data_IF_547428281316
#
_entry.id   IF_547428281316
#
_cell.length_a   1.000
_cell.length_b   1.000
_cell.length_c   1.000
_cell.angle_alpha   90.00
_cell.angle_beta   90.00
_cell.angle_gamma   90.00
#
_symmetry.space_group_name_H-M   'P 1'
#
loop_
_entity.id
_entity.type
_entity.pdbx_description
1 polymer ?
#
# COMPACT_ATOMS: atom_id res chain seq x y z
N UNK A 1 7.58 3.92 -0.84
CA UNK A 1 6.89 2.44 -1.25
C UNK A 1 8.14 1.81 -1.89
N UNK A 2 8.11 2.62 -3.02
CA UNK A 2 9.18 1.82 -4.43
C UNK A 2 10.25 1.71 -3.94
N UNK A 3 11.25 2.51 -2.86
CA UNK A 3 12.68 2.34 -2.18
C UNK A 3 12.37 0.91 -1.06
N UNK A 4 10.84 0.72 -0.72
CA UNK A 4 10.80 0.14 0.30
C UNK A 4 10.83 -1.40 0.12
N UNK A 5 10.32 -2.00 -1.07
CA UNK A 5 10.41 -3.29 -1.59
C UNK A 5 12.04 -3.64 -1.94
N UNK A 6 12.72 -2.68 -2.58
CA UNK A 6 14.01 -2.75 -2.99
C UNK A 6 15.07 -2.94 -1.16
N UNK A 7 14.92 -2.14 -0.85
CA UNK A 7 15.72 -2.46 0.56
C UNK A 7 15.24 -3.86 1.84
N UNK A 8 13.95 -4.11 1.50
CA UNK A 8 13.13 -4.94 2.27
C UNK A 8 13.68 -6.41 1.66
N UNK A 9 14.09 -6.41 0.00
CA UNK A 9 14.37 -7.69 -0.65
C UNK A 9 15.90 -7.54 -0.77
N UNK A 10 16.60 -6.62 0.04
CA UNK A 10 18.20 -6.55 0.09
C UNK A 10 18.44 -7.22 1.23
N UNK A 11 17.66 -7.49 2.24
CA UNK A 11 17.78 -7.79 3.48
C UNK A 11 17.02 -9.11 3.63
N UNK A 12 16.37 -9.87 3.06
CA UNK A 12 15.64 -10.71 2.33
C UNK A 12 16.87 -11.40 2.05
N UNK A 13 17.35 -11.15 0.87
CA UNK A 13 18.68 -11.55 0.38
C UNK A 13 19.47 -11.73 1.13
N UNK A 14 20.07 -11.39 1.90
CA UNK A 14 21.08 -10.91 2.84
C UNK A 14 21.09 -12.14 3.73
N UNK A 15 20.34 -12.17 4.10
CA UNK A 15 19.71 -13.61 5.66
C UNK A 15 18.73 -14.48 5.01
N UNK A 16 19.18 -15.78 4.43
CA UNK A 16 18.41 -16.81 3.68
C UNK A 16 18.34 -18.08 4.72
N UNK A 17 18.71 -17.68 5.68
CA UNK A 17 18.83 -18.84 7.03
C UNK A 17 17.12 -18.49 7.38
N UNK A 18 17.19 -17.18 7.21
CA UNK A 18 15.74 -16.71 7.98
C UNK A 18 14.60 -16.36 7.51
N UNK A 19 14.75 -16.39 5.67
CA UNK A 19 13.88 -16.15 4.93
C UNK A 19 13.46 -17.04 3.74
N UNK A 20 14.36 -18.23 3.34
CA UNK A 20 14.07 -19.01 2.75
C UNK A 20 12.77 -20.05 2.91
N UNK A 21 12.12 -19.96 2.67
CA UNK A 21 11.03 -20.63 1.88
C UNK A 21 9.37 -20.10 2.93
N UNK A 22 10.06 -18.81 3.23
CA UNK A 22 8.91 -18.15 3.60
C UNK A 22 8.34 -17.14 2.39
N UNK A 23 6.61 -16.99 3.11
CA UNK A 23 6.18 -15.84 2.29
C UNK A 23 5.96 -14.65 3.10
N UNK A 24 6.44 -13.24 2.72
CA UNK A 24 5.86 -12.07 3.37
C UNK A 24 5.34 -11.36 2.76
N UNK A 25 3.80 -10.56 2.88
CA UNK A 25 3.28 -9.69 2.64
C UNK A 25 3.77 -8.36 3.32
N UNK A 26 4.00 -7.42 2.34
CA UNK A 26 4.65 -5.98 2.60
C UNK A 26 3.64 -4.79 2.63
N UNK A 27 3.63 -3.89 3.55
CA UNK A 27 2.61 -2.87 3.46
C UNK A 27 3.30 -1.60 4.20
N UNK A 28 3.45 -0.19 4.14
CA UNK A 28 4.03 0.83 4.37
C UNK A 28 2.87 1.58 5.57
N UNK A 29 1.65 0.96 4.94
CA UNK A 29 0.15 1.91 5.76
C UNK A 29 -0.70 0.98 5.32
N UNK A 30 -1.84 1.66 6.14
CA UNK A 30 -3.31 0.74 5.73
C UNK A 30 -4.26 1.83 6.04
N UNK A 31 -4.88 2.43 4.97
CA UNK A 31 -5.75 3.17 4.53
C UNK A 31 -7.24 2.83 4.05
N UNK A 32 -8.14 3.58 4.85
CA UNK A 32 -9.46 3.58 3.94
C UNK A 32 -9.52 4.98 2.52
N UNK A 33 -9.90 4.47 1.90
CA UNK A 33 -9.93 5.36 0.84
C UNK A 33 -10.67 7.25 1.10
N UNK A 34 -11.16 7.04 2.28
CA UNK A 34 -11.71 8.55 2.86
C UNK A 34 -10.20 9.17 3.62
N UNK A 35 -9.41 8.22 4.15
CA UNK A 35 -7.96 8.29 4.77
C UNK A 35 -7.20 9.03 3.81
N UNK A 36 -7.15 8.19 2.62
CA UNK A 36 -6.27 8.58 1.38
C UNK A 36 -6.70 10.14 1.01
N UNK A 37 -7.74 10.53 1.15
CA UNK A 37 -8.39 11.83 0.63
C UNK A 37 -8.21 12.78 1.44
N UNK A 38 -8.01 12.65 3.10
CA UNK A 38 -7.59 13.39 4.16
C UNK A 38 -6.05 13.40 4.01
N UNK A 39 -5.40 12.57 3.44
CA UNK A 39 -4.21 12.80 3.51
C UNK A 39 -3.49 13.70 2.17
N UNK A 40 -4.18 13.68 1.17
CA UNK A 40 -4.07 14.30 0.02
C UNK A 40 -4.49 15.61 0.27
N UNK A 41 -5.75 15.69 1.02
CA UNK A 41 -5.94 17.64 1.41
C UNK A 41 -5.04 17.91 2.46
N UNK A 42 -4.31 17.12 2.90
CA UNK A 42 -3.32 17.62 4.06
C UNK A 42 -1.82 18.38 3.88
N UNK A 43 -1.66 17.40 2.56
CA UNK A 43 -0.44 17.55 2.25
C UNK A 43 0.15 18.46 0.86
N UNK A 44 -1.04 18.64 -0.20
CA UNK A 44 -1.10 19.09 -1.19
C UNK A 44 -2.20 20.21 -1.00
N UNK A 45 -3.08 20.55 0.21
CA UNK A 45 -3.50 21.85 0.71
C UNK A 45 -5.13 21.97 0.06
N UNK A 46 -5.04 20.79 -1.15
CA UNK A 46 -6.84 21.18 -1.93
C UNK A 46 -7.22 20.43 -1.13
N UNK A 47 -8.96 20.48 -0.76
CA UNK A 47 -9.50 20.19 -0.64
C UNK A 47 -10.13 19.07 -1.57
N UNK A 48 -10.15 17.66 -0.80
CA UNK A 48 -9.73 16.09 -1.91
C UNK A 48 -10.75 15.22 -1.36
N UNK A 49 -11.69 14.66 -1.87
CA UNK A 49 -12.77 13.53 -1.96
C UNK A 49 -12.43 12.47 -2.15
N UNK A 50 -12.93 11.33 -1.97
CA UNK A 50 -13.14 10.16 -2.69
C UNK A 50 -14.52 9.84 -3.50
N UNK A 51 -15.03 9.32 -4.56
CA UNK A 51 -15.76 9.49 -5.47
C UNK A 51 -15.94 7.96 -5.68
N UNK A 52 -16.83 7.37 -5.44
CA UNK A 52 -17.02 5.98 -5.48
C UNK A 52 -17.20 5.33 -6.98
N UNK A 53 -16.37 4.81 -7.89
CA UNK A 53 -16.51 4.64 -8.83
C UNK A 53 -17.60 2.96 -9.00
N UNK A 54 -18.46 2.56 -9.59
CA UNK A 54 -19.18 1.24 -9.57
C UNK A 54 -17.95 0.33 -10.28
N UNK A 55 -18.08 -0.73 -9.93
CA UNK A 55 -16.93 -1.76 -10.35
C UNK A 55 -17.73 -2.13 -11.55
N UNK A 56 -18.96 -2.54 -12.14
CA UNK A 56 -19.53 -2.61 -13.51
C UNK A 56 -18.91 -1.39 -14.30
N UNK A 57 -18.71 -0.22 -14.50
CA UNK A 57 -18.23 0.89 -15.04
C UNK A 57 -17.06 0.55 -15.28
N UNK A 58 -16.20 0.39 -13.85
CA UNK A 58 -14.82 0.26 -14.19
C UNK A 58 -14.20 -1.21 -15.11
N UNK A 59 -15.25 -2.17 -14.97
CA UNK A 59 -14.66 -3.27 -15.92
C UNK A 59 -14.85 -3.03 -16.87
N UNK A 60 -16.06 -2.22 -17.90
CA UNK A 60 -15.87 -1.95 -19.16
C UNK A 60 -14.70 -0.94 -19.72
N UNK A 61 -13.65 -0.45 -18.81
CA UNK A 61 -12.84 0.31 -18.97
C UNK A 61 -11.43 -0.54 -18.75
N UNK A 62 -12.00 -1.02 -18.07
CA UNK A 62 -10.43 -1.81 -17.43
C UNK A 62 -10.71 -3.24 -16.55
N UNK A 63 -10.80 -4.55 -16.98
CA UNK A 63 -11.33 -5.55 -16.43
C UNK A 63 -10.34 -6.21 -15.84
N UNK A 64 -8.93 -5.79 -15.67
CA UNK A 64 -8.46 -6.55 -14.68
C UNK A 64 -7.77 -5.45 -13.05
N UNK A 65 -8.57 -4.41 -13.40
CA UNK A 65 -8.44 -3.44 -12.47
C UNK A 65 -9.74 -3.23 -11.25
N UNK A 66 -10.96 -3.89 -12.20
CA UNK A 66 -12.29 -4.21 -11.72
C UNK A 66 -12.04 -5.40 -10.92
N UNK A 67 -11.51 -6.42 -11.20
CA UNK A 67 -11.22 -7.65 -10.59
C UNK A 67 -10.34 -7.72 -9.47
N UNK A 68 -9.20 -6.77 -9.19
CA UNK A 68 -7.92 -6.25 -8.17
C UNK A 68 -9.28 -5.74 -7.17
N UNK A 69 -9.95 -4.48 -7.79
CA UNK A 69 -10.76 -3.62 -6.51
C UNK A 69 -12.07 -4.27 -6.33
N UNK A 70 -12.52 -4.94 -6.86
CA UNK A 70 -13.83 -6.23 -6.41
C UNK A 70 -12.84 -7.21 -5.34
N UNK A 71 -11.92 -7.58 -5.17
CA UNK A 71 -11.01 -8.35 -4.26
C UNK A 71 -10.87 -7.48 -3.30
N UNK A 72 -10.14 -6.20 -3.06
CA UNK A 72 -10.02 -5.31 -1.93
C UNK A 72 -11.23 -5.42 -0.94
N UNK A 73 -12.41 -5.11 -1.69
CA UNK A 73 -14.01 -4.93 -1.01
C UNK A 73 -13.97 -6.07 -0.25
N UNK A 74 -14.06 -7.39 -0.26
CA UNK A 74 -14.20 -8.31 0.30
C UNK A 74 -13.10 -8.89 1.18
N UNK A 75 -11.56 -8.79 0.34
CA UNK A 75 -10.94 -10.00 1.72
C UNK A 75 -9.25 -8.83 1.34
N UNK A 76 -8.95 -8.35 0.69
CA UNK A 76 -8.32 -7.64 0.86
C UNK A 76 -6.69 -7.96 1.42
N UNK A 77 -5.81 -6.92 1.61
CA UNK A 77 -4.09 -6.88 2.12
C UNK A 77 -4.26 -7.17 3.24
N UNK A 78 -3.61 -8.61 3.72
CA UNK A 78 -3.41 -9.15 5.41
C UNK A 78 -1.96 -8.68 5.98
N UNK A 79 -0.79 -7.90 5.59
CA UNK A 79 0.10 -7.64 6.17
C UNK A 79 0.06 -6.97 7.27
N UNK A 80 0.83 -7.88 8.18
CA UNK A 80 1.29 -7.52 9.84
C UNK A 80 2.16 -6.30 10.55
N UNK A 81 1.81 -4.71 9.94
CA UNK A 81 1.99 -3.97 9.70
C UNK A 81 2.74 -3.33 10.96
N UNK A 82 1.98 -3.48 12.10
CA UNK A 82 3.27 -3.77 13.72
C UNK A 82 4.94 -4.40 13.31
N UNK A 83 4.29 -6.05 12.87
CA UNK A 83 5.89 -6.72 12.64
C UNK A 83 6.79 -6.02 11.93
N UNK A 84 5.53 -5.38 10.84
CA UNK A 84 6.93 -5.36 9.58
C UNK A 84 7.41 -3.98 10.05
N UNK A 85 6.60 -2.87 10.60
CA UNK A 85 7.55 -1.68 11.30
C UNK A 85 8.89 -2.01 12.21
N UNK A 86 8.64 -3.08 12.85
CA UNK A 86 9.66 -3.48 14.00
C UNK A 86 10.87 -4.38 13.04
N UNK A 87 10.82 -4.94 12.06
CA UNK A 87 11.49 -5.82 11.50
C UNK A 87 11.99 -5.03 10.63
N UNK A 88 11.13 -4.03 9.80
CA UNK A 88 11.75 -3.38 8.73
C UNK A 88 11.79 -1.69 9.01
N UNK A 89 12.62 -1.38 9.88
CA UNK A 89 12.41 -0.03 10.68
C UNK A 89 12.40 1.39 9.50
N UNK A 90 11.49 2.04 9.15
CA UNK A 90 11.83 3.38 8.23
C UNK A 90 10.68 2.73 7.02
N UNK A 91 9.98 1.71 7.12
CA UNK A 91 8.70 1.79 6.46
C UNK A 91 7.88 2.78 6.28
N UNK A 92 7.81 3.54 5.18
CA UNK A 92 7.09 4.74 4.29
C UNK A 92 5.77 4.71 4.86
N UNK A 93 5.53 5.84 5.35
CA UNK A 93 3.60 5.37 5.50
C UNK A 93 3.10 6.42 4.37
N UNK A 94 2.32 6.32 4.31
CA UNK A 94 1.45 7.06 2.82
C UNK A 94 1.49 8.65 2.95
N UNK A 95 1.69 9.17 3.20
CA UNK A 95 2.24 10.85 4.12
C UNK A 95 3.04 10.98 4.04
N UNK A 96 3.84 10.52 4.42
CA UNK A 96 5.44 10.74 4.29
C UNK A 96 6.27 10.51 2.86
N UNK A 97 5.43 9.39 2.26
CA UNK A 97 5.60 9.11 0.50
C UNK A 97 5.21 10.20 -0.43
N UNK A 98 4.44 10.80 0.15
CA UNK A 98 3.43 11.82 -0.75
C UNK A 98 4.15 13.44 -0.63
N UNK A 99 4.63 13.42 0.51
CA UNK A 99 5.77 14.68 0.97
C UNK A 99 6.59 14.30 0.28
N UNK A 100 7.36 13.53 0.20
CA UNK A 100 8.79 13.12 -0.46
C UNK A 100 8.52 13.54 -2.12
N UNK A 101 7.55 12.76 -2.62
CA UNK A 101 7.16 12.81 -4.00
C UNK A 101 6.57 13.94 -4.98
N UNK A 102 6.28 14.87 -4.26
CA UNK A 102 6.17 16.51 -4.33
C UNK A 102 7.66 17.56 -5.46
#
# INVERSE_FOLDING_TARGET
MRADVGRIAAEVFGAPGEFLGRRIEIAGDELTVTEIAEVFTKVGGTPTRFVHQPLEELRAEAEEAATMFGWFENEGYQADLPALRERFPGLVSFETWLREAQ
#
